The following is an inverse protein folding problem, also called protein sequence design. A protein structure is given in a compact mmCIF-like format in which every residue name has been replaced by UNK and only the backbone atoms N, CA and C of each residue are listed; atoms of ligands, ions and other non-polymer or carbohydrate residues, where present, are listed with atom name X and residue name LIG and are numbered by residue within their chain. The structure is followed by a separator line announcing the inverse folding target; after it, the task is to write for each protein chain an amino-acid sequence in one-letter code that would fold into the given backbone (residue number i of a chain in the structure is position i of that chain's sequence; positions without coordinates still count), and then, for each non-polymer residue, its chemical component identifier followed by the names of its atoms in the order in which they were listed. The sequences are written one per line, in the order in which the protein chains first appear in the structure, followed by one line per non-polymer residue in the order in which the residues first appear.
data_IF_281501755283
#
_entry.id   IF_281501755283
#
_cell.length_a   1.000
_cell.length_b   1.000
_cell.length_c   1.000
_cell.angle_alpha   90.00
_cell.angle_beta   90.00
_cell.angle_gamma   90.00
#
_symmetry.space_group_name_H-M   'P 1'
#
loop_
_entity.id
_entity.type
_entity.pdbx_description
1 polymer ?
#
# COMPACT_ATOMS: atom_id res chain seq x y z
N UNK A 1 -8.98 -10.33 -3.73
CA UNK A 1 -9.22 -10.40 -2.35
C UNK A 1 -9.48 -8.64 -1.81
N UNK A 2 -11.08 -8.42 -1.20
CA UNK A 2 -11.09 -6.99 -0.93
C UNK A 2 -10.36 -6.68 0.52
N UNK A 3 -9.28 -5.96 0.67
CA UNK A 3 -8.60 -5.67 1.94
C UNK A 3 -9.56 -4.38 2.31
N UNK A 4 -9.77 -4.86 4.12
CA UNK A 4 -10.43 -4.13 4.65
C UNK A 4 -9.73 -3.01 5.14
N UNK A 5 -10.12 -1.79 5.19
CA UNK A 5 -8.85 -1.24 6.19
C UNK A 5 -9.31 -1.01 7.45
N UNK A 6 -8.16 -0.34 8.90
CA UNK A 6 -8.84 -0.49 10.20
C UNK A 6 -9.49 0.93 10.09
N UNK A 7 -10.82 1.14 10.68
CA UNK A 7 -11.50 1.85 11.24
C UNK A 7 -11.25 3.29 11.10
N UNK A 8 -10.09 3.63 11.77
CA UNK A 8 -9.22 4.73 12.04
C UNK A 8 -8.13 5.25 10.36
N UNK A 9 -8.10 4.55 9.90
CA UNK A 9 -6.86 4.91 8.77
C UNK A 9 -7.84 5.47 7.88
N UNK A 10 -8.14 6.72 7.96
CA UNK A 10 -8.44 8.01 6.21
C UNK A 10 -7.00 7.94 5.29
N UNK A 11 -8.02 7.48 4.28
CA UNK A 11 -7.16 7.43 2.93
C UNK A 11 -6.59 8.74 2.47
N UNK A 12 -7.55 9.96 3.06
CA UNK A 12 -7.32 10.89 2.56
C UNK A 12 -6.38 12.06 2.92
N UNK A 13 -5.64 11.69 4.24
CA UNK A 13 -4.63 12.66 4.65
C UNK A 13 -3.30 12.13 3.74
N UNK A 14 -3.16 11.01 3.32
CA UNK A 14 -2.09 10.73 3.00
C UNK A 14 -1.84 11.40 1.68
N UNK A 15 -0.33 11.13 0.81
CA UNK A 15 -0.03 12.16 -0.30
C UNK A 15 -0.53 11.16 -1.55
N UNK A 16 -0.59 11.62 -2.47
CA UNK A 16 -1.89 11.19 -3.43
C UNK A 16 -1.27 10.54 -4.23
N UNK A 17 0.29 10.02 -4.42
CA UNK A 17 0.73 9.10 -5.03
C UNK A 17 0.67 7.60 -4.19
N UNK A 18 0.57 7.88 -2.71
CA UNK A 18 0.23 6.80 -1.77
C UNK A 18 -0.76 6.36 -2.10
N UNK A 19 -2.00 7.54 -2.03
CA UNK A 19 -3.52 6.86 -2.22
C UNK A 19 -3.52 5.88 -3.16
N UNK A 20 -3.38 6.32 -4.16
CA UNK A 20 -3.46 5.95 -6.17
C UNK A 20 -2.63 4.52 -5.78
N UNK A 21 -1.65 4.42 -5.30
CA UNK A 21 -0.66 3.05 -5.77
C UNK A 21 -1.58 1.89 -4.32
N UNK A 22 -1.71 2.66 -3.05
CA UNK A 22 -2.42 1.53 -1.95
C UNK A 22 -4.08 1.75 -2.74
N UNK A 23 -4.78 2.24 -3.24
CA UNK A 23 -6.01 1.65 -4.14
C UNK A 23 -5.39 0.56 -5.17
N UNK A 24 -5.09 1.17 -5.70
CA UNK A 24 -4.40 -0.21 -7.22
C UNK A 24 -3.98 -1.67 -6.71
N UNK A 25 -2.95 -1.34 -5.36
CA UNK A 25 -2.64 -2.80 -4.91
C UNK A 25 -3.64 -3.57 -4.28
N UNK A 26 -4.43 -2.71 -3.42
CA UNK A 26 -5.59 -3.63 -2.57
C UNK A 26 -6.91 -4.17 -3.49
N UNK A 27 -7.02 -3.17 -4.64
CA UNK A 27 -7.96 -4.08 -5.66
C UNK A 27 -7.33 -5.04 -6.40
N UNK A 28 -5.92 -5.14 -6.71
CA UNK A 28 -5.31 -6.06 -7.46
C UNK A 28 -4.48 -5.37 -8.68
N UNK A 29 -5.25 -4.28 -9.02
CA UNK A 29 -4.77 -3.54 -10.62
C UNK A 29 -3.38 -3.62 -10.54
N UNK A 30 -2.43 -3.98 -9.67
CA UNK A 30 -0.82 -3.66 -9.43
C UNK A 30 -0.33 -4.67 -8.33
N UNK A 31 1.28 -5.19 -8.65
CA UNK A 31 1.76 -5.76 -7.73
C UNK A 31 2.29 -4.78 -6.74
N UNK A 32 3.17 -5.18 -5.25
CA UNK A 32 4.11 -4.61 -4.62
C UNK A 32 5.43 -4.74 -5.38
N UNK A 33 5.79 -5.08 -6.47
CA UNK A 33 7.01 -5.37 -7.34
C UNK A 33 6.98 -3.98 -8.45
N UNK A 34 5.71 -4.27 -9.28
CA UNK A 34 5.31 -3.14 -9.72
C UNK A 34 5.31 -1.51 -8.99
N UNK A 35 4.96 -1.79 -7.90
CA UNK A 35 5.11 -1.13 -6.50
C UNK A 35 7.00 -0.56 -6.47
N UNK A 36 7.56 -0.99 -6.26
CA UNK A 36 9.17 -0.90 -6.05
C UNK A 36 9.81 -0.47 -7.18
N UNK A 37 9.47 -0.95 -8.02
CA UNK A 37 10.05 -0.67 -9.79
C UNK A 37 9.80 0.65 -9.76
N UNK A 38 9.09 1.29 -9.45
CA UNK A 38 8.55 2.55 -9.46
C UNK A 38 9.10 3.62 -8.58
N UNK A 39 9.47 2.86 -7.20
CA UNK A 39 10.23 3.75 -6.20
C UNK A 39 11.69 3.62 -6.54
N UNK A 40 12.17 2.70 -7.35
CA UNK A 40 13.52 2.76 -7.88
C UNK A 40 14.00 3.56 -8.77
N UNK A 41 12.39 3.52 -10.06
CA UNK A 41 13.01 4.61 -11.26
C UNK A 41 13.09 6.02 -10.48
N UNK A 42 12.42 6.07 -9.60
CA UNK A 42 12.04 7.78 -8.68
C UNK A 42 13.45 8.18 -8.10
N UNK A 43 14.24 7.30 -7.23
CA UNK A 43 14.96 7.77 -6.72
C UNK A 43 16.54 7.64 -7.44
N UNK A 44 16.45 6.97 -8.62
CA UNK A 44 17.45 7.54 -9.71
C UNK A 44 17.53 8.31 -10.06
N UNK A 45 15.93 9.11 -10.55
CA UNK A 45 15.94 10.34 -10.91
C UNK A 45 16.10 11.41 -9.98
N UNK A 46 16.59 10.81 -8.72
CA UNK A 46 16.52 11.88 -7.55
C UNK A 46 15.30 12.82 -6.73
N UNK A 47 14.28 12.28 -7.18
CA UNK A 47 12.78 12.17 -6.79
C UNK A 47 12.49 11.42 -5.20
N UNK A 48 13.40 11.87 -4.43
CA UNK A 48 13.35 11.59 -3.49
C UNK A 48 11.79 11.54 -2.71
N UNK A 49 11.37 12.14 -2.82
CA UNK A 49 9.85 12.31 -1.65
C UNK A 49 8.58 11.31 -2.55
N UNK A 50 8.87 11.36 -4.26
CA UNK A 50 7.64 10.74 -4.53
C UNK A 50 8.15 8.94 -4.68
N UNK A 51 9.93 8.68 -4.45
CA UNK A 51 10.35 7.15 -4.41
C UNK A 51 9.81 7.01 -2.66
N UNK A 52 9.90 7.67 -1.40
CA UNK A 52 9.20 7.74 -0.20
C UNK A 52 7.59 7.66 -0.43
N UNK A 53 6.80 8.43 -0.91
CA UNK A 53 5.33 8.24 -1.23
C UNK A 53 5.13 6.27 -1.92
N UNK A 54 5.86 5.96 -2.77
CA UNK A 54 5.86 4.53 -2.96
C UNK A 54 6.11 3.75 -2.40
N UNK A 55 7.35 3.72 -1.32
CA UNK A 55 7.57 3.13 -0.46
C UNK A 55 6.42 3.03 0.68
N UNK A 56 5.70 4.16 1.23
CA UNK A 56 4.93 4.42 2.20
C UNK A 56 3.75 3.19 1.40
N UNK A 57 3.40 3.54 0.42
CA UNK A 57 2.05 2.60 -0.18
C UNK A 57 2.39 0.79 -0.17
N UNK A 58 3.42 0.71 -0.44
CA UNK A 58 4.05 -0.62 -0.42
C UNK A 58 3.64 -1.39 1.16
N UNK A 59 4.77 -0.50 2.46
CA UNK A 59 4.46 -0.69 3.52
C UNK A 59 3.40 -0.92 4.44
N UNK A 60 1.98 0.21 3.81
CA UNK A 60 1.03 0.21 4.24
C UNK A 60 -0.02 -0.75 3.72
N UNK A 61 0.25 -1.25 2.75
CA UNK A 61 -0.44 -2.38 1.96
C UNK A 61 0.20 -4.07 2.87
N UNK A 62 1.41 -3.97 2.64
CA UNK A 62 1.87 -5.47 3.67
C UNK A 62 1.16 -5.05 5.26
N UNK A 63 0.92 -4.06 5.92
CA UNK A 63 -0.08 -3.88 7.09
C UNK A 63 -0.81 -4.32 7.50
N UNK A 64 -1.49 -3.87 5.81
CA UNK A 64 -3.29 -4.47 5.62
C UNK A 64 -3.30 -6.11 5.31
N UNK A 65 -2.23 -6.91 4.85
CA UNK A 65 -2.53 -7.76 4.55
C UNK A 65 -2.32 -8.97 5.88
N UNK A 66 -1.23 -8.42 6.51
CA UNK A 66 -1.09 -8.92 8.23
C UNK A 66 -2.51 -8.87 8.80
N UNK A 67 -2.83 -7.64 8.92
CA UNK A 67 -3.87 -7.04 9.50
C UNK A 67 -5.73 -8.34 8.95
N UNK A 68 -5.72 -8.62 7.85
CA UNK A 68 -6.48 -8.93 6.93
C UNK A 68 -6.73 -10.69 7.41
N UNK A 69 -5.49 -11.20 7.19
CA UNK A 69 -5.37 -12.55 7.89
C UNK A 69 -5.35 -12.69 9.28
N UNK A 70 -5.28 -11.72 9.97
CA UNK A 70 -5.31 -11.88 11.45
C UNK A 70 -6.74 -12.07 11.89
N UNK A 71 -7.65 -11.14 10.97
CA UNK A 71 -9.04 -11.33 10.91
C UNK A 71 -9.67 -12.16 10.79
N UNK A 72 -8.85 -12.59 9.72
CA UNK A 72 -9.65 -14.43 8.93
C UNK A 72 -8.92 -15.51 9.72
N UNK A 73 -8.29 -15.70 10.31
CA UNK A 73 -7.54 -16.80 11.22
C UNK A 73 -8.69 -16.03 12.54
N UNK A 74 -9.22 -15.39 13.30
CA UNK A 74 -10.04 -15.22 14.23
C UNK A 74 -11.35 -16.09 14.17
N UNK A 75 -11.88 -15.54 12.53
CA UNK A 75 -13.06 -16.01 12.14
C UNK A 75 -12.90 -17.50 11.93
N UNK A 76 -12.22 -18.50 11.77
CA UNK A 76 -11.57 -19.16 11.48
C UNK A 76 -11.82 -19.89 12.76
N UNK A 77 -11.77 -20.06 14.12
CA UNK A 77 -11.53 -20.67 15.31
C UNK A 77 -12.90 -20.70 16.08
#
# INVERSE_FOLDING_TARGET
MTYTLPDEINLTTLPLITQLQLRRLMNGDTTPANVSQRKYVRNKEGKHEEAFYFALAVSMFRLLEEFNQNIKEEILK
#
